data_IF_589000468267
#
_entry.id   IF_589000468267
#
_cell.length_a   1.000
_cell.length_b   1.000
_cell.length_c   1.000
_cell.angle_alpha   90.00
_cell.angle_beta   90.00
_cell.angle_gamma   90.00
#
_symmetry.space_group_name_H-M   'P 1'
#
loop_
_entity.id
_entity.type
_entity.pdbx_description
1 polymer ?
#
# COMPACT_ATOMS: atom_id res chain seq x y z
N UNK A 1 -9.36 7.65 30.40
CA UNK A 1 -8.82 8.61 29.80
C UNK A 1 -9.91 9.49 29.26
N UNK A 2 -10.53 10.73 30.14
CA UNK A 2 -11.88 11.40 29.49
C UNK A 2 -11.82 11.96 27.95
N UNK A 3 -12.40 12.45 27.47
CA UNK A 3 -12.82 13.25 26.15
C UNK A 3 -11.56 14.49 26.25
N UNK A 4 -11.60 15.42 27.25
CA UNK A 4 -10.40 16.50 27.38
C UNK A 4 -9.04 16.38 26.97
N UNK A 5 -8.68 14.93 27.98
CA UNK A 5 -6.99 14.12 27.48
C UNK A 5 -7.14 14.37 26.10
N UNK A 6 -8.11 13.41 25.77
CA UNK A 6 -7.92 12.99 24.14
C UNK A 6 -7.54 14.09 23.59
N UNK A 7 -8.86 15.42 23.56
CA UNK A 7 -8.37 16.60 23.04
C UNK A 7 -7.33 17.02 22.83
N UNK A 8 -6.65 16.81 24.05
CA UNK A 8 -5.79 17.89 24.71
C UNK A 8 -4.38 17.01 23.83
N UNK A 9 -4.37 15.77 23.76
CA UNK A 9 -2.78 15.02 23.03
C UNK A 9 -3.10 15.17 21.69
N UNK A 10 -4.28 15.47 21.20
CA UNK A 10 -4.31 15.49 19.38
C UNK A 10 -4.48 16.58 19.24
N UNK A 11 -4.34 17.44 20.26
CA UNK A 11 -4.23 19.27 19.43
C UNK A 11 -2.52 19.61 19.60
N UNK A 12 -1.83 18.73 20.38
CA UNK A 12 -0.34 18.56 20.67
C UNK A 12 -0.05 18.38 19.99
N UNK A 13 -0.05 16.74 19.18
CA UNK A 13 0.06 16.45 17.81
C UNK A 13 -0.05 16.92 16.41
N UNK A 14 -1.15 17.94 16.76
CA UNK A 14 -1.07 18.41 14.90
C UNK A 14 -0.29 19.71 15.06
N UNK A 15 -0.11 19.99 16.43
CA UNK A 15 1.07 21.56 16.97
C UNK A 15 2.32 21.20 16.28
N UNK A 16 2.99 19.64 16.37
CA UNK A 16 4.41 19.20 16.26
C UNK A 16 4.60 18.68 14.82
N UNK A 17 3.49 18.27 14.50
CA UNK A 17 3.12 17.77 13.22
C UNK A 17 1.92 17.84 12.46
N UNK A 18 1.82 18.98 12.09
CA UNK A 18 0.72 19.40 10.96
C UNK A 18 0.08 18.95 10.15
N UNK A 19 1.01 18.48 9.19
CA UNK A 19 0.58 17.11 7.83
C UNK A 19 0.99 15.41 8.21
N UNK A 20 1.09 14.64 9.12
CA UNK A 20 1.55 13.52 9.01
C UNK A 20 1.02 12.95 8.03
N UNK A 21 2.36 11.78 7.19
CA UNK A 21 1.93 11.16 6.19
C UNK A 21 2.37 9.64 6.68
N UNK A 22 2.33 9.11 5.53
CA UNK A 22 3.28 7.36 5.53
C UNK A 22 4.77 7.75 5.34
N UNK A 23 5.57 6.80 6.58
CA UNK A 23 7.04 6.78 5.60
C UNK A 23 6.97 6.49 5.05
N UNK A 24 6.47 5.33 4.27
CA UNK A 24 6.45 4.72 2.56
C UNK A 24 6.23 5.28 1.44
N UNK A 25 7.56 5.12 0.81
CA UNK A 25 7.71 5.60 -0.47
C UNK A 25 6.74 5.14 -1.52
N UNK A 26 6.36 6.38 -2.32
CA UNK A 26 5.68 6.23 -3.04
C UNK A 26 4.64 7.48 -3.92
N UNK A 27 4.73 7.24 -5.10
CA UNK A 27 4.14 8.69 -6.21
C UNK A 27 2.66 8.50 -6.52
N UNK A 28 2.32 7.33 -6.85
CA UNK A 28 0.95 7.10 -7.12
C UNK A 28 -0.05 5.98 -5.98
N UNK A 29 -1.27 6.27 -6.11
CA UNK A 29 -2.09 5.18 -5.04
C UNK A 29 -2.14 4.11 -5.51
N UNK A 30 -1.25 3.23 -6.84
CA UNK A 30 -1.28 2.24 -6.63
C UNK A 30 0.14 1.79 -6.20
N UNK A 31 1.23 2.65 -6.68
CA UNK A 31 2.33 2.30 -5.85
C UNK A 31 2.08 2.39 -3.93
N UNK A 32 1.33 3.16 -3.49
CA UNK A 32 0.91 2.71 -2.08
C UNK A 32 0.46 1.50 -1.82
N UNK A 33 -0.63 0.93 -2.74
CA UNK A 33 -1.51 -0.08 -2.36
C UNK A 33 -0.40 -1.23 -2.45
N UNK A 34 0.68 -1.14 -3.09
CA UNK A 34 1.56 -2.19 -3.18
C UNK A 34 2.57 -2.08 -1.96
N UNK A 35 2.94 -0.89 -1.83
CA UNK A 35 3.92 -0.71 -0.77
C UNK A 35 2.95 -1.14 0.95
N UNK A 36 1.92 -0.76 0.65
CA UNK A 36 1.18 -1.03 1.66
C UNK A 36 0.55 -2.83 2.07
N UNK A 37 0.52 -3.41 1.03
CA UNK A 37 0.54 -4.84 1.06
C UNK A 37 1.91 -5.88 0.97
N UNK A 38 3.17 -5.05 1.08
CA UNK A 38 4.47 -5.35 1.21
C UNK A 38 4.69 -5.31 2.80
N UNK A 39 4.29 -4.31 3.13
CA UNK A 39 4.02 -3.98 4.74
C UNK A 39 3.68 -4.82 5.69
N UNK A 40 3.03 -5.76 5.40
CA UNK A 40 2.49 -6.89 6.51
C UNK A 40 3.81 -7.37 7.22
N UNK A 41 4.21 -7.72 8.30
CA UNK A 41 5.07 -7.86 8.74
C UNK A 41 6.33 -7.54 8.12
N UNK A 42 6.63 -6.07 7.63
CA UNK A 42 8.08 -6.15 7.35
C UNK A 42 8.00 -4.53 7.75
N UNK A 43 9.34 -4.04 7.87
CA UNK A 43 9.25 -2.61 8.42
C UNK A 43 9.29 -1.37 7.23
N UNK A 44 8.74 -0.39 7.48
CA UNK A 44 8.64 0.79 6.35
C UNK A 44 10.16 0.48 5.34
N UNK A 45 11.07 0.91 6.18
CA UNK A 45 12.59 0.87 5.74
C UNK A 45 13.00 -0.62 4.97
N UNK A 46 12.22 -1.57 5.02
CA UNK A 46 12.63 -2.50 4.27
C UNK A 46 11.52 -2.59 2.84
N UNK A 47 10.54 -2.25 3.36
CA UNK A 47 9.72 -2.31 1.99
C UNK A 47 10.26 -0.92 0.94
N UNK A 48 10.81 0.44 1.28
CA UNK A 48 11.37 1.63 0.61
C UNK A 48 12.16 0.55 0.17
N UNK A 49 13.24 0.17 0.86
CA UNK A 49 14.33 -0.18 -0.09
C UNK A 49 14.37 -1.50 -1.50
N UNK A 50 13.27 -2.37 -1.30
CA UNK A 50 12.49 -3.11 -2.39
C UNK A 50 11.38 -1.89 -3.25
N UNK A 51 10.72 -1.25 -2.76
CA UNK A 51 10.37 -0.20 -3.61
C UNK A 51 11.24 0.83 -4.43
N UNK A 52 12.21 1.19 -4.03
CA UNK A 52 13.51 1.62 -4.39
C UNK A 52 13.68 1.12 -6.06
N UNK A 53 13.70 -0.38 -6.02
CA UNK A 53 14.12 -1.17 -7.08
C UNK A 53 13.12 -1.48 -7.19
N UNK A 54 12.14 -1.94 -7.41
CA UNK A 54 10.76 -2.44 -8.27
C UNK A 54 9.91 -1.30 -8.77
N UNK A 55 10.17 0.10 -8.11
CA UNK A 55 8.98 1.07 -9.50
C UNK A 55 9.79 1.44 -10.30
N UNK A 56 10.94 1.56 -10.08
CA UNK A 56 11.64 1.76 -11.62
C UNK A 56 11.54 0.87 -12.97
N UNK A 57 11.58 -0.10 -12.32
CA UNK A 57 11.20 -1.30 -13.24
C UNK A 57 9.79 -1.66 -13.79
N UNK A 58 8.75 -1.51 -12.68
CA UNK A 58 7.10 -1.25 -12.75
C UNK A 58 6.19 -0.58 -11.65
N UNK A 59 5.84 0.14 -12.12
CA UNK A 59 5.22 0.77 -11.29
C UNK A 59 3.22 1.19 -11.46
N UNK A 60 3.27 0.22 -12.50
CA UNK A 60 1.48 0.34 -12.67
C UNK A 60 1.34 -1.00 -13.04
N UNK A 61 -0.37 -1.22 -12.72
CA UNK A 61 -0.91 -2.66 -12.56
C UNK A 61 -0.48 -3.28 -14.18
N UNK A 62 -0.19 -2.86 -15.25
CA UNK A 62 -0.37 -3.29 -16.28
C UNK A 62 1.56 -3.47 -16.38
N UNK A 63 2.51 -2.94 -15.97
CA UNK A 63 4.05 -3.12 -15.59
C UNK A 63 4.29 -4.65 -14.61
N UNK A 64 3.71 -4.16 -13.40
CA UNK A 64 4.06 -5.17 -13.03
C UNK A 64 2.92 -7.10 -12.88
N UNK A 65 1.77 -6.81 -14.00
CA UNK A 65 1.44 -7.68 -14.84
C UNK A 65 2.52 -8.50 -15.49
N UNK A 66 2.94 -7.84 -16.06
CA UNK A 66 3.52 -7.91 -17.53
C UNK A 66 5.09 -8.27 -16.75
N UNK A 67 5.44 -7.88 -16.24
CA UNK A 67 6.45 -8.30 -15.02
C UNK A 67 7.12 -9.86 -14.78
N UNK A 68 5.63 -10.50 -14.41
CA UNK A 68 5.55 -11.93 -14.09
C UNK A 68 5.51 -11.95 -12.60
N UNK A 69 4.91 -13.04 -11.95
CA UNK A 69 5.53 -13.51 -10.79
C UNK A 69 6.68 -13.81 -10.15
N UNK A 70 7.16 -14.85 -10.78
CA UNK A 70 8.58 -15.27 -10.72
C UNK A 70 9.67 -13.64 -10.34
N UNK A 71 9.55 -13.08 -11.60
CA UNK A 71 10.45 -12.16 -11.48
C UNK A 71 9.91 -10.77 -10.07
N UNK A 72 8.74 -10.95 -10.09
CA UNK A 72 8.00 -9.82 -8.95
C UNK A 72 8.39 -10.59 -7.41
N UNK A 73 8.60 -11.99 -7.31
CA UNK A 73 8.88 -12.66 -5.95
C UNK A 73 10.66 -12.39 -5.97
N UNK A 74 11.17 -12.38 -6.64
CA UNK A 74 12.65 -12.36 -6.65
C UNK A 74 13.10 -10.66 -6.53
N UNK A 75 12.32 -10.06 -6.95
CA UNK A 75 12.51 -8.34 -6.94
C UNK A 75 12.34 -8.13 -4.92
N UNK A 76 11.38 -9.21 -4.86
CA UNK A 76 10.83 -8.83 -3.12
C UNK A 76 10.95 -9.73 -2.46
N UNK A 77 12.12 -10.19 -2.40
CA UNK A 77 12.78 -11.61 -1.51
C UNK A 77 12.93 -11.37 -0.62
N UNK A 78 13.66 -10.03 -0.19
CA UNK A 78 14.05 -9.54 0.87
C UNK A 78 13.33 -9.46 1.96
N UNK A 79 11.58 -9.30 1.67
CA UNK A 79 10.10 -9.03 2.46
C UNK A 79 9.64 -10.30 3.13
N UNK A 80 9.52 -10.59 4.18
CA UNK A 80 8.76 -11.88 4.53
C UNK A 80 7.46 -11.98 4.05
N UNK A 81 6.98 -13.33 3.80
CA UNK A 81 6.15 -13.85 2.68
C UNK A 81 5.70 -13.43 1.52
N UNK A 82 6.75 -13.22 1.02
CA UNK A 82 7.26 -12.43 -0.82
C UNK A 82 6.75 -14.00 -1.33
N UNK A 83 6.71 -14.84 -1.52
CA UNK A 83 5.99 -15.68 -2.04
C UNK A 83 4.38 -15.51 -2.24
N UNK A 84 3.24 -15.27 -0.96
CA UNK A 84 2.07 -15.21 -0.93
C UNK A 84 1.84 -13.33 -1.71
N UNK A 85 2.87 -12.61 -1.48
CA UNK A 85 2.52 -11.62 -1.39
C UNK A 85 2.79 -11.06 -2.78
N UNK A 86 3.60 -11.70 -3.69
CA UNK A 86 3.81 -11.50 -5.12
C UNK A 86 2.81 -12.02 -5.92
N UNK A 87 1.71 -13.44 -5.68
CA UNK A 87 1.08 -13.80 -6.05
C UNK A 87 -0.37 -12.69 -5.96
N UNK A 88 -0.21 -12.07 -4.61
CA UNK A 88 -1.75 -11.32 -4.43
C UNK A 88 -1.69 -10.00 -5.67
N UNK A 89 0.25 -9.77 -5.48
CA UNK A 89 -0.32 -8.47 -6.31
C UNK A 89 -0.05 -8.93 -7.52
N UNK A 90 0.22 -10.01 -7.79
CA UNK A 90 -0.31 -10.15 -9.70
C UNK A 90 -1.51 -10.28 -9.70
N UNK A 91 -2.41 -11.17 -8.71
CA UNK A 91 -3.58 -10.83 -8.56
C UNK A 91 -4.67 -9.98 -8.84
N UNK A 92 -3.67 -9.19 -7.98
CA UNK A 92 -4.75 -7.50 -7.67
C UNK A 92 -4.50 -6.53 -9.23
N UNK A 93 -3.26 -6.77 -9.58
CA UNK A 93 -2.81 -6.45 -10.92
C UNK A 93 -3.90 -6.92 -11.80
N UNK A 94 -4.39 -7.80 -12.16
CA UNK A 94 -5.16 -8.76 -13.10
C UNK A 94 -6.68 -7.87 -12.71
N UNK A 95 -7.12 -8.33 -11.52
CA UNK A 95 -8.23 -7.36 -11.37
C UNK A 95 -8.26 -5.85 -11.34
N UNK A 96 -7.50 -5.06 -11.11
CA UNK A 96 -7.52 -3.65 -11.09
C UNK A 96 -7.71 -3.32 -12.59
N UNK A 97 -6.75 -4.08 -13.54
CA UNK A 97 -6.87 -4.21 -15.21
C UNK A 97 -8.14 -4.35 -15.88
N UNK A 98 -8.69 -5.40 -15.58
CA UNK A 98 -9.74 -6.26 -15.96
C UNK A 98 -11.11 -5.73 -15.16
N UNK A 99 -11.19 -4.81 -13.89
CA UNK A 99 -12.37 -4.46 -13.75
C UNK A 99 -12.20 -2.86 -13.39
N UNK A 100 -11.36 -2.28 -13.22
CA UNK A 100 -10.70 -0.81 -12.68
C UNK A 100 -10.03 -0.23 -13.46
N UNK A 101 -10.18 -0.75 -14.94
CA UNK A 101 -9.46 0.27 -15.51
C UNK A 101 -7.94 0.91 -14.87
N UNK A 102 -7.10 -0.24 -14.31
CA UNK A 102 -6.35 -0.10 -14.00
C UNK A 102 -5.64 1.53 -12.60
N UNK A 103 -6.99 1.81 -12.09
CA UNK A 103 -7.12 2.70 -11.06
C UNK A 103 -7.23 2.03 -10.09
N UNK A 104 -7.20 2.58 -8.84
CA UNK A 104 -7.15 1.77 -7.46
C UNK A 104 -8.83 2.34 -6.92
N UNK A 105 -9.17 1.57 -6.73
CA UNK A 105 -10.75 1.97 -6.02
C UNK A 105 -10.75 2.24 -4.77
N UNK A 106 -12.03 3.69 -4.86
CA UNK A 106 -11.97 4.62 -3.27
C UNK A 106 -12.47 4.02 -2.77
N UNK A 107 -13.34 2.81 -2.99
CA UNK A 107 -14.21 2.70 -1.39
C UNK A 107 -13.95 1.31 -1.11
N UNK A 108 -13.16 1.10 0.53
CA UNK A 108 -13.46 0.20 1.48
C UNK A 108 -13.82 -1.23 1.26
N UNK A 109 -14.60 -1.52 0.31
CA UNK A 109 -15.50 -2.97 0.01
C UNK A 109 -14.72 -3.17 -1.20
N UNK A 110 -14.56 -2.28 -2.00
CA UNK A 110 -13.72 -2.80 -3.34
C UNK A 110 -12.23 -3.32 -2.84
N UNK A 111 -11.76 -2.21 -2.10
CA UNK A 111 -10.04 -2.69 -1.67
C UNK A 111 -10.19 -4.09 -1.07
N UNK A 112 -11.40 -4.20 0.02
CA UNK A 112 -11.05 -5.58 0.79
C UNK A 112 -11.13 -6.69 -0.06
N UNK A 113 -12.01 -6.39 -1.15
CA UNK A 113 -11.66 -7.59 -2.08
C UNK A 113 -10.81 -7.97 -3.24
N UNK A 114 -9.71 -6.93 -2.61
CA UNK A 114 -8.73 -7.40 -3.60
C UNK A 114 -7.59 -8.66 -2.56
N UNK A 115 -7.02 -9.42 -3.28
CA UNK A 115 -6.08 -10.71 -2.96
C UNK A 115 -5.16 -10.01 -1.42
N UNK A 116 -5.10 -10.13 0.04
CA UNK A 116 -4.02 -9.28 0.51
C UNK A 116 -4.05 -8.65 1.07
N UNK A 117 -5.87 -7.73 0.86
CA UNK A 117 -5.71 -6.29 1.33
C UNK A 117 -7.29 -6.44 2.35
N UNK A 118 -6.82 -6.55 3.45
CA UNK A 118 -7.57 -6.44 4.92
C UNK A 118 -8.35 -4.88 4.89
N UNK A 119 -9.29 -5.01 6.05
CA UNK A 119 -9.65 -3.75 6.75
C UNK A 119 -8.37 -2.82 6.51
N UNK A 120 -7.45 -2.79 7.34
CA UNK A 120 -6.30 -1.80 7.82
C UNK A 120 -5.51 -1.80 6.79
N UNK A 121 -5.53 -2.51 5.32
CA UNK A 121 -4.70 -2.01 4.26
C UNK A 121 -5.79 -0.97 3.70
N UNK A 122 -7.05 -1.07 3.34
CA UNK A 122 -7.76 -0.48 3.01
C UNK A 122 -7.62 1.03 3.48
N UNK A 123 -8.52 0.86 4.89
CA UNK A 123 -7.97 2.27 5.27
C UNK A 123 -7.34 3.22 5.18
N UNK A 124 -5.81 2.94 5.33
CA UNK A 124 -4.75 3.13 5.30
C UNK A 124 -4.60 3.75 3.83
N UNK A 125 -4.90 2.89 2.87
CA UNK A 125 -5.03 3.30 1.14
C UNK A 125 -5.75 4.51 1.48
N UNK A 126 -6.94 4.36 1.73
CA UNK A 126 -7.93 5.66 1.34
C UNK A 126 -7.61 6.82 2.35
N UNK A 127 -7.01 6.58 3.53
CA UNK A 127 -6.93 7.83 4.14
C UNK A 127 -5.38 8.58 3.64
N UNK A 128 -4.60 7.82 2.97
CA UNK A 128 -3.28 8.50 2.87
C UNK A 128 -3.20 8.67 1.55
N UNK A 129 -4.09 7.92 0.59
CA UNK A 129 -3.71 8.66 -1.00
C UNK A 129 -5.00 9.13 -1.76
N UNK A 130 -6.38 9.25 -0.85
CA UNK A 130 -7.71 9.82 -0.89
C UNK A 130 -7.90 10.15 -0.11
N UNK A 131 -7.07 10.78 0.99
CA UNK A 131 -7.45 12.05 1.92
C UNK A 131 -9.17 11.73 3.16
N UNK A 132 -9.60 10.09 2.79
CA UNK A 132 -10.69 9.97 3.91
C UNK A 132 -10.61 9.53 4.97
N UNK A 133 -12.06 10.03 5.95
CA UNK A 133 -11.45 9.91 7.35
C UNK A 133 -11.46 8.62 7.80
#
# INVERSE_FOLDING_TARGET
MNAETRSEMFGRLLKQIPNPTTELNYSTPFELLVAVTLSAQATDKSVNQVSDILFPLANTPETIYELGEDKLRDTIKTIGLFNSKAKHIIQTCRILIDKYTSQVPETRKELEALPGVGRKTANVVLNTAFGQP
#
